data_IF_507925465500
#
_entry.id   IF_507925465500
#
_cell.length_a   1.000
_cell.length_b   1.000
_cell.length_c   1.000
_cell.angle_alpha   90.00
_cell.angle_beta   90.00
_cell.angle_gamma   90.00
#
_symmetry.space_group_name_H-M   'P 1'
#
loop_
_entity.id
_entity.type
_entity.pdbx_description
1 polymer ?
#
# COMPACT_ATOMS: atom_id res chain seq x y z
N UNK A 1 -0.36 38.40 -37.03
CA UNK A 1 -0.47 37.56 -35.85
C UNK A 1 -0.29 36.49 -35.72
N UNK A 2 0.71 35.97 -34.59
CA UNK A 2 0.58 34.27 -34.31
C UNK A 2 -0.77 33.86 -33.15
N UNK A 3 -1.69 32.59 -33.28
CA UNK A 3 -2.07 32.38 -32.36
C UNK A 3 -1.49 31.25 -31.70
N UNK A 4 -1.07 32.13 -30.24
CA UNK A 4 -0.76 30.93 -29.26
C UNK A 4 -1.21 30.04 -28.72
N UNK A 5 -1.18 29.08 -28.99
CA UNK A 5 -1.90 27.86 -28.40
C UNK A 5 -1.65 27.40 -26.88
N UNK A 6 -2.69 27.35 -26.22
CA UNK A 6 -2.11 26.95 -24.65
C UNK A 6 -1.84 25.67 -24.58
N UNK A 7 -0.60 25.40 -23.75
CA UNK A 7 -0.17 24.43 -23.50
C UNK A 7 -0.93 23.75 -22.60
N UNK A 8 -1.43 22.67 -22.45
CA UNK A 8 -2.46 21.69 -21.53
C UNK A 8 -1.08 21.09 -20.42
N UNK A 9 -2.26 21.75 -19.32
CA UNK A 9 -1.29 21.39 -17.86
C UNK A 9 -1.43 18.94 -17.75
N UNK A 10 -0.04 18.87 -17.65
CA UNK A 10 0.20 17.61 -16.80
C UNK A 10 -0.70 17.28 -16.49
N UNK A 11 -1.39 15.63 -16.34
CA UNK A 11 -2.04 15.25 -15.40
C UNK A 11 -1.45 15.02 -13.70
N UNK A 12 -2.07 14.90 -12.77
CA UNK A 12 -1.29 14.27 -11.48
C UNK A 12 -1.08 13.45 -11.93
N UNK A 13 -0.24 13.46 -11.29
CA UNK A 13 1.77 12.26 -11.53
C UNK A 13 0.79 11.63 -9.88
N UNK A 14 0.28 10.07 -9.83
CA UNK A 14 0.12 9.42 -9.30
C UNK A 14 1.04 8.99 -8.03
N UNK A 15 1.00 9.30 -7.02
CA UNK A 15 1.79 9.19 -5.53
C UNK A 15 2.65 7.82 -5.92
N UNK A 16 4.07 8.33 -6.10
CA UNK A 16 5.13 7.26 -5.87
C UNK A 16 4.98 6.35 -5.18
N UNK A 17 4.51 5.04 -4.76
CA UNK A 17 4.61 4.27 -4.20
C UNK A 17 6.28 3.74 -4.06
N UNK A 18 7.21 4.29 -4.46
CA UNK A 18 8.58 3.82 -3.66
C UNK A 18 9.07 2.66 -3.58
N UNK A 19 9.97 2.30 -2.63
CA UNK A 19 10.42 0.87 -2.70
C UNK A 19 9.49 -0.21 -2.69
N UNK A 20 7.99 0.23 -2.32
CA UNK A 20 6.83 -0.54 -1.92
C UNK A 20 6.07 -1.16 -3.89
N UNK A 21 6.64 -0.73 -4.48
CA UNK A 21 6.28 -0.80 -6.40
C UNK A 21 6.82 -2.52 -6.31
N UNK A 22 8.53 -2.44 -5.46
CA UNK A 22 9.34 -3.37 -5.90
C UNK A 22 9.17 -4.52 -4.96
N UNK A 23 8.31 -4.88 -4.07
CA UNK A 23 7.73 -5.32 -3.11
C UNK A 23 8.51 -5.44 -1.32
N UNK A 24 9.27 -4.40 -1.80
CA UNK A 24 9.93 -4.16 -0.61
C UNK A 24 9.43 -3.53 0.28
N UNK A 25 8.21 -4.17 0.94
CA UNK A 25 7.26 -3.67 2.33
C UNK A 25 8.01 -3.74 3.50
N UNK A 26 7.94 -2.42 4.29
CA UNK A 26 8.49 -2.71 5.53
C UNK A 26 6.94 -3.03 6.41
N UNK A 27 7.33 -4.53 6.67
CA UNK A 27 6.27 -4.88 7.48
C UNK A 27 6.36 -4.38 8.91
N UNK A 28 4.95 -4.51 9.49
CA UNK A 28 4.73 -3.85 11.03
C UNK A 28 3.64 -5.20 11.54
N UNK A 29 4.34 -5.91 12.59
CA UNK A 29 2.88 -6.50 12.90
C UNK A 29 1.67 -6.15 13.86
N UNK A 30 0.50 -6.17 13.32
CA UNK A 30 -0.61 -5.33 14.13
C UNK A 30 -1.25 -6.29 14.97
N UNK A 31 -0.77 -5.65 15.77
CA UNK A 31 -1.22 -6.95 17.44
C UNK A 31 -2.70 -6.91 17.53
N UNK A 32 -3.50 -5.83 17.01
CA UNK A 32 -4.78 -5.59 16.67
C UNK A 32 -5.76 -6.65 16.58
N UNK A 33 -5.51 -7.49 15.46
CA UNK A 33 -6.28 -8.79 15.16
C UNK A 33 -5.03 -9.75 14.76
N UNK A 34 -4.71 -10.67 16.08
CA UNK A 34 -4.13 -11.93 16.42
C UNK A 34 -4.96 -13.30 16.18
N UNK A 35 -6.84 -13.14 16.28
CA UNK A 35 -7.40 -14.26 15.97
C UNK A 35 -8.40 -14.08 14.56
N UNK A 36 -8.08 -15.15 14.02
CA UNK A 36 -9.10 -15.59 12.72
C UNK A 36 -10.86 -16.09 13.01
N UNK A 37 -11.51 -15.68 13.23
CA UNK A 37 -12.63 -15.86 13.77
C UNK A 37 -12.93 -17.39 12.71
N UNK A 38 -12.79 -16.66 11.28
CA UNK A 38 -13.18 -17.83 10.06
C UNK A 38 -12.40 -19.19 10.18
N UNK A 39 -11.09 -19.33 10.55
CA UNK A 39 -9.85 -20.46 10.74
C UNK A 39 -9.93 -21.05 12.20
N UNK A 40 -10.61 -20.30 13.18
CA UNK A 40 -10.61 -20.64 14.62
C UNK A 40 -8.97 -20.70 15.27
N UNK A 41 -7.68 -20.29 14.54
CA UNK A 41 -6.68 -19.79 14.48
C UNK A 41 -5.75 -18.72 15.05
N UNK A 42 -4.53 -18.28 15.94
CA UNK A 42 -4.19 -17.37 15.98
C UNK A 42 -3.59 -17.13 14.20
N UNK A 43 -3.61 -15.82 14.05
CA UNK A 43 -3.29 -15.51 12.83
C UNK A 43 -2.16 -14.01 13.45
N UNK A 44 -1.24 -14.35 12.13
CA UNK A 44 -0.13 -12.87 12.64
C UNK A 44 -0.35 -12.38 11.48
N UNK A 45 -1.20 -11.11 11.99
CA UNK A 45 -1.27 -9.92 10.25
C UNK A 45 0.08 -8.69 10.35
N UNK A 46 0.57 -8.88 9.19
CA UNK A 46 1.80 -8.02 8.96
C UNK A 46 0.72 -7.20 8.14
N UNK A 47 1.17 -5.64 8.66
CA UNK A 47 0.67 -4.13 7.76
C UNK A 47 1.84 -3.16 7.38
N UNK A 48 2.08 -3.39 6.01
CA UNK A 48 3.00 -2.17 5.59
C UNK A 48 3.11 -0.82 6.06
N UNK A 49 3.96 -0.10 6.90
CA UNK A 49 3.57 1.24 7.39
C UNK A 49 3.59 1.95 6.09
N UNK A 50 4.13 1.29 4.88
CA UNK A 50 4.39 2.59 3.58
C UNK A 50 3.29 2.85 2.78
N UNK A 51 2.43 1.79 2.62
CA UNK A 51 1.60 1.67 1.74
C UNK A 51 0.29 0.90 1.91
N UNK A 52 0.19 0.34 3.02
CA UNK A 52 -1.01 -0.25 4.25
C UNK A 52 -1.26 -1.83 3.80
N UNK A 53 -0.59 -2.13 2.71
CA UNK A 53 -0.99 -3.59 2.41
C UNK A 53 -0.78 -4.33 3.26
N UNK A 54 -1.67 -5.33 3.51
CA UNK A 54 -1.27 -6.74 5.15
C UNK A 54 -1.44 -8.01 4.29
N UNK A 55 -0.72 -8.49 5.28
CA UNK A 55 -0.02 -9.73 4.98
C UNK A 55 -0.69 -10.51 6.22
N UNK A 56 -1.42 -11.47 6.06
CA UNK A 56 -1.71 -12.92 7.15
C UNK A 56 -0.78 -13.73 7.06
N UNK A 57 -0.26 -14.33 8.12
CA UNK A 57 0.31 -15.39 8.23
C UNK A 57 -0.48 -16.43 9.54
N UNK A 58 -0.73 -17.60 8.90
CA UNK A 58 -1.17 -18.33 10.22
C UNK A 58 -0.56 -19.46 10.36
N UNK A 59 -0.56 -19.80 11.79
CA UNK A 59 0.58 -21.36 11.94
C UNK A 59 -0.16 -22.62 12.16
#
# INVERSE_FOLDING_TARGET
MATILPFKKPGKKTPRKGLCQHDFHKWEVCKAKQFDVKQGKLVTVYRCTRCGKQKVKAH
#
